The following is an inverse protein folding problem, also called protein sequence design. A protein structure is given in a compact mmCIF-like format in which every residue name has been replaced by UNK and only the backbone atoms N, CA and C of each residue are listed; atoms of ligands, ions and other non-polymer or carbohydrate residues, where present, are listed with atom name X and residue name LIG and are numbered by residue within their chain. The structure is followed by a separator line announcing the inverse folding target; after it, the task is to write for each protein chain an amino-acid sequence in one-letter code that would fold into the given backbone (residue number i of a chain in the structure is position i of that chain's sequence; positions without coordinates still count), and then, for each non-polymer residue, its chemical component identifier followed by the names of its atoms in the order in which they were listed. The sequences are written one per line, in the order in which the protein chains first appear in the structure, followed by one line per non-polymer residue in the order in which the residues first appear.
data_IF_285221744251
#
_entry.id   IF_285221744251
#
_cell.length_a   1.000
_cell.length_b   1.000
_cell.length_c   1.000
_cell.angle_alpha   90.00
_cell.angle_beta   90.00
_cell.angle_gamma   90.00
#
_symmetry.space_group_name_H-M   'P 1'
#
loop_
_entity.id
_entity.type
_entity.pdbx_description
1 polymer ?
#
# COMPACT_ATOMS: atom_id res chain seq x y z
N UNK A 1 -9.27 13.58 -14.88
CA UNK A 1 -9.35 11.99 -15.58
C UNK A 1 -8.88 11.40 -14.91
N UNK A 2 -9.56 10.15 -14.16
CA UNK A 2 -9.34 9.76 -13.44
C UNK A 2 -9.56 7.92 -14.35
N UNK A 3 -7.77 7.46 -13.80
CA UNK A 3 -7.19 6.30 -14.62
C UNK A 3 -7.99 5.42 -13.85
N UNK A 4 -8.70 4.21 -14.67
CA UNK A 4 -9.58 3.80 -14.23
C UNK A 4 -8.70 1.81 -13.24
N UNK A 5 -7.47 1.71 -13.53
CA UNK A 5 -6.71 0.92 -13.12
C UNK A 5 -5.51 1.07 -12.38
N UNK A 6 -5.16 2.18 -11.57
CA UNK A 6 -3.91 2.40 -11.38
C UNK A 6 -3.35 1.62 -10.41
N UNK A 7 -4.28 0.51 -9.73
CA UNK A 7 -3.83 0.29 -8.26
C UNK A 7 -3.86 -1.18 -8.29
N UNK A 8 -3.53 -2.15 -9.36
CA UNK A 8 -3.63 -3.47 -9.97
C UNK A 8 -2.63 -4.19 -9.80
N UNK A 9 -2.51 -5.47 -8.88
CA UNK A 9 -1.18 -6.45 -8.50
C UNK A 9 -1.41 -7.78 -9.14
N UNK A 10 -0.76 -7.85 -10.00
CA UNK A 10 -0.70 -9.47 -9.85
C UNK A 10 -0.57 -10.46 -8.44
N UNK A 11 -1.57 -11.29 -8.28
CA UNK A 11 -1.37 -11.79 -6.94
C UNK A 11 -1.52 -13.87 -7.23
N UNK A 12 -0.47 -14.09 -8.29
CA UNK A 12 -0.89 -15.82 -8.87
C UNK A 12 -0.61 -16.49 -7.33
N UNK A 13 -0.33 -16.31 -6.14
CA UNK A 13 0.03 -16.81 -5.07
C UNK A 13 -1.42 -17.35 -4.44
N UNK A 14 -2.28 -16.55 -4.70
CA UNK A 14 -3.98 -16.94 -4.24
C UNK A 14 -4.76 -17.87 -5.39
N UNK A 15 -3.93 -17.97 -6.69
CA UNK A 15 -4.69 -18.70 -8.16
C UNK A 15 -4.04 -17.77 -9.32
N UNK A 16 -4.49 -18.62 -10.19
CA UNK A 16 -4.18 -18.27 -11.97
C UNK A 16 -5.18 -16.90 -11.83
N UNK A 17 -4.80 -15.83 -12.88
CA UNK A 17 -5.47 -14.77 -12.72
C UNK A 17 -5.89 -13.97 -11.80
N UNK A 18 -5.80 -14.23 -10.39
CA UNK A 18 -6.06 -13.57 -9.05
C UNK A 18 -5.55 -11.92 -9.30
N UNK A 19 -5.50 -11.17 -8.86
CA UNK A 19 -5.19 -10.09 -8.39
C UNK A 19 -5.78 -8.82 -7.24
N UNK A 20 -4.60 -7.90 -6.73
CA UNK A 20 -4.97 -7.33 -6.03
C UNK A 20 -5.63 -6.12 -6.32
N UNK A 21 -6.26 -5.53 -6.54
CA UNK A 21 -6.97 -4.21 -6.33
C UNK A 21 -7.74 -3.07 -5.42
N UNK A 22 -6.80 -2.01 -5.64
CA UNK A 22 -7.83 -1.02 -4.39
C UNK A 22 -8.55 -0.20 -5.18
N UNK A 23 -9.67 -0.39 -4.99
CA UNK A 23 -10.23 1.01 -5.35
C UNK A 23 -10.61 1.96 -4.29
N UNK A 24 -11.43 2.98 -4.47
CA UNK A 24 -11.97 4.11 -3.92
C UNK A 24 -12.20 3.88 -2.49
N UNK A 25 -13.87 3.05 -2.81
CA UNK A 25 -14.73 2.18 -2.01
C UNK A 25 -13.83 1.19 -0.92
N UNK A 26 -12.70 0.27 -1.46
CA UNK A 26 -11.72 -0.11 -0.53
C UNK A 26 -10.87 0.55 0.42
N UNK A 27 -10.66 1.99 -0.51
CA UNK A 27 -9.50 2.43 1.00
C UNK A 27 -10.74 2.78 1.70
N UNK A 28 -11.69 3.26 1.39
CA UNK A 28 -13.32 4.29 2.50
C UNK A 28 -13.11 3.14 3.37
N UNK A 29 -13.27 2.09 3.39
CA UNK A 29 -13.74 0.66 4.22
C UNK A 29 -12.81 0.59 5.00
N UNK A 30 -11.36 0.16 4.62
CA UNK A 30 -10.29 0.15 5.43
C UNK A 30 -10.02 1.93 6.33
N UNK A 31 -10.51 2.76 6.02
CA UNK A 31 -10.25 4.07 6.62
C UNK A 31 -11.02 4.01 7.63
N UNK A 32 -12.24 3.61 7.39
CA UNK A 32 -13.36 2.90 8.58
C UNK A 32 -12.88 2.31 9.32
N UNK A 33 -12.16 1.22 8.90
CA UNK A 33 -12.15 0.24 10.26
C UNK A 33 -10.79 0.96 11.00
N UNK A 34 -9.70 1.03 10.61
CA UNK A 34 -8.49 1.88 11.10
C UNK A 34 -8.21 3.04 11.75
N UNK A 35 -9.10 4.06 10.57
CA UNK A 35 -8.83 5.38 11.12
C UNK A 35 -8.00 6.03 9.79
N UNK A 36 -8.64 6.87 8.94
CA UNK A 36 -8.02 7.71 7.81
C UNK A 36 -6.70 8.36 7.80
N UNK A 37 -6.19 8.16 9.30
CA UNK A 37 -5.04 8.97 9.23
C UNK A 37 -3.81 7.82 10.04
N UNK A 38 -4.77 7.02 10.65
CA UNK A 38 -3.19 5.94 11.23
C UNK A 38 -3.13 4.95 10.43
N UNK A 39 -3.76 4.66 9.30
CA UNK A 39 -4.13 3.90 8.07
C UNK A 39 -3.00 4.52 6.65
N UNK A 40 -2.47 5.58 6.35
CA UNK A 40 -2.04 6.14 5.83
C UNK A 40 -0.60 6.49 6.28
N UNK A 41 -0.38 7.00 7.24
CA UNK A 41 0.87 6.57 8.00
C UNK A 41 1.53 5.98 8.42
N UNK A 42 1.21 4.43 8.87
CA UNK A 42 1.24 3.33 9.16
C UNK A 42 1.42 2.26 7.85
N UNK A 43 0.71 2.56 6.48
CA UNK A 43 1.27 2.23 5.35
C UNK A 43 2.26 3.14 5.01
N UNK A 44 2.75 4.19 4.79
CA UNK A 44 3.79 4.90 4.18
C UNK A 44 5.17 4.50 5.27
N UNK A 45 5.46 4.10 6.30
CA UNK A 45 6.41 3.61 6.84
C UNK A 45 6.43 2.11 7.14
N UNK A 46 5.92 1.38 6.23
CA UNK A 46 5.80 0.01 5.92
C UNK A 46 5.85 -0.76 7.13
N UNK A 47 5.18 0.34 7.99
CA UNK A 47 5.47 -1.17 9.51
C UNK A 47 4.43 -1.94 9.69
N UNK A 48 3.67 -1.37 9.05
CA UNK A 48 2.20 -2.58 9.85
C UNK A 48 1.64 -3.73 8.78
N UNK A 49 2.10 -3.45 7.59
CA UNK A 49 1.84 -4.56 6.38
C UNK A 49 2.33 -5.48 6.78
N UNK A 50 3.17 -5.28 7.62
CA UNK A 50 4.21 -7.30 7.90
C UNK A 50 2.84 -7.61 8.98
N UNK A 51 2.10 -7.11 10.25
CA UNK A 51 1.03 -7.72 10.63
C UNK A 51 0.25 -8.27 9.43
N UNK A 52 -0.15 -9.70 10.30
CA UNK A 52 -1.24 -10.76 9.29
C UNK A 52 -2.46 -10.17 9.57
N UNK A 53 -2.69 -9.73 10.27
CA UNK A 53 -4.29 -8.90 10.84
C UNK A 53 -4.55 -7.99 9.42
N UNK A 54 -3.28 -7.00 8.81
CA UNK A 54 -4.05 -6.16 8.29
C UNK A 54 -3.47 -6.40 7.16
N UNK A 55 -2.94 -7.69 6.71
CA UNK A 55 -3.04 -7.95 5.38
C UNK A 55 -4.36 -8.78 4.70
N UNK A 56 -4.60 -9.41 5.87
CA UNK A 56 -6.37 -9.75 6.32
C UNK A 56 -7.13 -8.96 5.89
N UNK A 57 -7.34 -7.64 6.44
CA UNK A 57 -8.45 -6.56 6.25
C UNK A 57 -8.17 -6.11 4.72
N UNK A 58 -6.59 -5.63 4.34
CA UNK A 58 -6.07 -5.22 3.23
C UNK A 58 -6.92 -6.26 1.55
N UNK A 59 -6.20 -7.47 1.89
CA UNK A 59 -6.73 -8.41 0.84
C UNK A 59 -8.73 -8.80 0.83
N UNK A 60 -9.59 -8.60 2.40
CA UNK A 60 -10.83 -8.73 1.65
C UNK A 60 -11.62 -7.32 1.40
N UNK A 61 -11.02 -6.07 0.82
CA UNK A 61 -11.28 -5.61 0.12
C UNK A 61 -10.67 -5.36 -0.82
N UNK A 62 -9.45 -6.06 -1.35
CA UNK A 62 -8.57 -5.73 -2.61
C UNK A 62 -8.26 -6.63 -3.44
N UNK A 63 -8.74 -7.94 -2.75
CA UNK A 63 -8.31 -9.08 -3.64
C UNK A 63 -9.30 -9.52 -4.49
N UNK A 64 -9.27 -9.60 -6.05
CA UNK A 64 -9.93 -10.18 -6.77
C UNK A 64 -9.65 -11.02 -7.81
N UNK A 65 -10.56 -12.32 -8.06
CA UNK A 65 -10.57 -13.55 -8.71
C UNK A 65 -10.35 -12.78 -10.64
N UNK A 66 -9.97 -13.54 -11.28
CA UNK A 66 -10.12 -14.20 -12.89
C UNK A 66 -11.08 -13.10 -13.61
N UNK A 67 -11.98 -13.13 -12.73
CA UNK A 67 -13.57 -12.30 -13.14
C UNK A 67 -13.61 -10.94 -12.55
N UNK A 68 -12.58 -10.51 -11.72
CA UNK A 68 -12.82 -9.12 -11.18
C UNK A 68 -13.76 -8.85 -10.13
N UNK A 69 -13.74 -10.02 -9.71
CA UNK A 69 -14.73 -9.85 -8.55
C UNK A 69 -13.97 -10.13 -7.15
N UNK A 70 -14.35 -9.15 -5.64
CA UNK A 70 -14.12 -9.49 -4.65
C UNK A 70 -14.09 -10.80 -4.27
N UNK A 71 -12.83 -11.75 -3.58
CA UNK A 71 -13.14 -13.18 -3.28
C UNK A 71 -13.34 -12.66 -1.72
N UNK A 72 -14.17 -13.55 -1.55
CA UNK A 72 -14.87 -13.45 0.38
C UNK A 72 -14.08 -14.45 0.96
N UNK A 73 -13.51 -15.87 0.23
CA UNK A 73 -12.36 -16.35 0.91
C UNK A 73 -11.17 -17.03 0.35
N UNK A 74 -10.48 -17.37 1.13
CA UNK A 74 -8.79 -17.64 0.30
C UNK A 74 -8.50 -18.36 1.32
N UNK A 75 -7.06 -19.05 0.89
CA UNK A 75 -6.59 -19.45 1.70
C UNK A 75 -5.15 -18.70 1.73
N UNK A 76 -4.51 -18.12 3.14
CA UNK A 76 -3.51 -17.38 3.20
C UNK A 76 -2.12 -18.37 2.37
N UNK A 77 -1.45 -17.39 1.37
CA UNK A 77 -0.43 -18.37 1.11
C UNK A 77 0.84 -17.67 1.89
N UNK A 78 1.98 -18.63 1.77
CA UNK A 78 3.13 -18.29 2.70
C UNK A 78 4.28 -18.19 1.55
N UNK A 79 5.65 -17.67 1.90
CA UNK A 79 5.44 -16.43 3.55
C UNK A 79 4.72 -15.31 3.10
N UNK A 80 4.64 -14.75 4.24
CA UNK A 80 3.35 -13.89 3.46
C UNK A 80 4.23 -12.62 3.59
N UNK A 81 5.51 -12.42 3.68
CA UNK A 81 6.12 -11.44 3.54
C UNK A 81 5.91 -10.90 1.81
N UNK A 82 5.86 -11.75 0.82
CA UNK A 82 5.81 -11.69 -0.05
C UNK A 82 4.41 -10.83 -0.93
N UNK A 83 3.17 -11.46 0.30
CA UNK A 83 1.79 -10.87 -0.06
C UNK A 83 2.06 -9.42 0.78
N UNK A 84 2.61 -9.13 1.52
CA UNK A 84 2.52 -8.27 2.24
C UNK A 84 3.33 -6.88 1.34
N UNK A 85 4.29 -7.09 0.44
CA UNK A 85 4.73 -6.17 -0.64
C UNK A 85 3.57 -6.38 -1.58
N UNK A 86 3.27 -6.96 -2.23
CA UNK A 86 2.05 -6.66 -3.31
C UNK A 86 0.67 -5.87 -2.44
N UNK A 87 0.69 -5.82 -1.29
CA UNK A 87 -0.29 -5.08 -0.69
C UNK A 87 0.34 -3.33 -0.52
N UNK A 88 1.75 -3.56 -0.29
CA UNK A 88 2.23 -2.34 -0.18
C UNK A 88 2.26 -1.54 -1.55
N UNK A 89 2.44 -2.45 -2.44
CA UNK A 89 2.78 -2.21 -4.39
C UNK A 89 1.19 -1.60 -4.66
N UNK A 90 0.17 -2.47 -4.59
CA UNK A 90 -0.96 -1.76 -4.59
C UNK A 90 -1.58 -0.97 -3.90
N UNK A 91 -1.29 -0.33 -2.37
CA UNK A 91 -1.43 0.90 -2.04
C UNK A 91 -0.60 2.06 -2.42
N UNK A 92 0.50 1.72 -2.56
CA UNK A 92 1.72 2.75 -3.16
C UNK A 92 0.98 3.41 -4.54
N UNK A 93 1.02 2.30 -5.89
CA UNK A 93 0.13 2.90 -7.12
C UNK A 93 -1.31 2.92 -6.57
N UNK A 94 -1.61 3.04 -5.83
CA UNK A 94 -3.21 3.66 -5.43
C UNK A 94 -2.88 5.37 -5.30
N UNK A 95 -1.84 5.31 -4.46
CA UNK A 95 -1.86 6.95 -3.59
C UNK A 95 -1.01 7.94 -4.54
N UNK A 96 0.06 6.94 -5.19
CA UNK A 96 0.96 8.01 -5.80
C UNK A 96 1.28 7.50 -7.10
N UNK A 97 0.96 7.12 -7.72
CA UNK A 97 0.73 6.31 -9.28
C UNK A 97 1.96 5.56 -9.32
N UNK A 98 2.68 5.24 -8.46
CA UNK A 98 3.88 4.49 -8.81
C UNK A 98 4.09 3.32 -7.74
N UNK A 99 4.56 2.21 -7.74
CA UNK A 99 4.93 1.27 -6.79
C UNK A 99 5.62 1.32 -5.44
N UNK A 100 5.59 0.74 -4.64
CA UNK A 100 6.04 1.00 -2.97
C UNK A 100 7.92 1.17 -3.40
N UNK A 101 8.46 0.37 -3.57
CA UNK A 101 9.85 0.32 -4.09
C UNK A 101 10.52 1.63 -4.32
N UNK A 102 9.92 2.73 -5.51
CA UNK A 102 9.92 3.68 -6.72
C UNK A 102 9.75 4.99 -5.74
N UNK A 103 8.26 4.70 -5.15
CA UNK A 103 7.65 5.84 -4.13
C UNK A 103 9.18 6.40 -3.11
N UNK A 104 9.47 4.68 -1.97
CA UNK A 104 9.98 4.97 -1.13
C UNK A 104 11.43 5.60 -1.33
N UNK A 105 12.07 4.76 -2.47
CA UNK A 105 13.51 5.75 -2.89
C UNK A 105 13.46 7.25 -3.29
N UNK A 106 12.59 7.27 -3.92
CA UNK A 106 12.45 9.02 -4.02
C UNK A 106 11.67 10.02 -2.41
N UNK A 107 11.06 9.26 -2.22
CA UNK A 107 10.72 10.22 -0.67
C UNK A 107 12.08 10.15 0.57
N UNK A 108 12.48 8.72 0.13
CA UNK A 108 13.90 9.10 0.78
C UNK A 108 15.04 9.98 1.00
N UNK A 109 14.77 10.17 -0.74
CA UNK A 109 16.17 11.45 -1.07
C UNK A 109 15.42 12.70 -0.89
N UNK A 110 13.97 13.17 -0.77
CA UNK A 110 13.12 14.37 -0.03
C UNK A 110 13.12 14.58 1.09
N UNK A 111 13.67 13.96 1.81
CA UNK A 111 13.97 14.15 3.58
C UNK A 111 15.50 13.95 3.77
N UNK A 112 16.37 14.03 2.56
CA UNK A 112 17.71 13.71 2.66
C UNK A 112 17.82 15.71 2.15
N UNK A 113 16.90 15.94 1.66
CA UNK A 113 17.09 17.09 0.54
C UNK A 113 16.80 18.59 1.87
N UNK A 114 15.53 18.00 2.35
CA UNK A 114 15.22 19.28 3.94
C UNK A 114 15.71 18.74 4.79
N UNK A 115 16.67 17.82 5.07
CA UNK A 115 17.65 17.68 6.13
C UNK A 115 19.16 18.71 5.57
N UNK A 116 18.75 19.20 4.21
CA UNK A 116 20.13 19.59 3.82
C UNK A 116 19.67 21.33 3.58
N UNK A 117 18.54 21.67 3.71
CA UNK A 117 17.84 22.68 3.09
C UNK A 117 17.72 23.88 4.47
N UNK A 118 17.43 23.10 5.65
CA UNK A 118 17.40 23.60 7.03
C UNK A 118 18.93 24.10 7.00
N UNK A 119 19.69 25.60 6.15
CA UNK A 119 20.78 25.77 7.22
C UNK A 119 20.11 27.14 8.74
N UNK A 120 20.21 26.63 9.59
CA UNK A 120 19.83 27.02 11.02
C UNK A 120 20.05 28.47 11.38
N UNK A 121 19.55 29.27 10.83
CA UNK A 121 20.06 30.94 11.37
C UNK A 121 20.94 31.02 12.76
N UNK A 122 21.82 31.38 12.78
CA UNK A 122 22.63 31.59 13.18
C UNK A 122 22.65 31.66 14.42
N UNK A 123 23.62 31.05 15.97
CA UNK A 123 23.44 31.41 17.04
C UNK A 123 25.09 32.18 17.03
N UNK A 124 25.12 33.61 17.09
CA UNK A 124 26.28 33.94 17.81
C UNK A 124 25.97 33.62 19.37
N UNK A 125 27.16 33.00 19.93
CA UNK A 125 27.89 33.25 21.07
C UNK A 125 29.42 33.82 21.45
#
# INVERSE_FOLDING_TARGET
MANKYIAEVEAEEFGTGYTIRLDTDGMARLETEYGAFDFAHKIQFGLVVLSVTFIRSFLAVSLRDAKGDVVKTYDMPLPLDNVGKKCLDAFSLFRYGKDHETWSAEAAKADKKADAENPTKGTKA
#
